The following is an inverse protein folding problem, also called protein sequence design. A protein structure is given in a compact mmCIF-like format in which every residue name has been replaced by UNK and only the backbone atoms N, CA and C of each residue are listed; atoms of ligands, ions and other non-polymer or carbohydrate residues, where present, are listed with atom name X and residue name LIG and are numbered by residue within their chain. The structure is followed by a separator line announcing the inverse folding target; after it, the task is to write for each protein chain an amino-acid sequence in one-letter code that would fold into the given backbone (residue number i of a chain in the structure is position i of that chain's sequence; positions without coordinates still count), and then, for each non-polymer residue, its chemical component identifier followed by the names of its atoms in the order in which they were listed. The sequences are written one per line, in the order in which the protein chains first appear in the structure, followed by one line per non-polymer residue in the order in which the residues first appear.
data_IF_641568423144
#
_entry.id   IF_641568423144
#
_cell.length_a   1.000
_cell.length_b   1.000
_cell.length_c   1.000
_cell.angle_alpha   90.00
_cell.angle_beta   90.00
_cell.angle_gamma   90.00
#
_symmetry.space_group_name_H-M   'P 1'
#
loop_
_entity.id
_entity.type
_entity.pdbx_description
1 polymer ?
#
# COMPACT_ATOMS: atom_id res chain seq x y z
N UNK A 1 -30.81 -32.71 0.60
CA UNK A 1 -29.93 -31.33 1.24
C UNK A 1 -28.89 -31.98 1.42
N UNK A 2 -27.66 -31.04 1.42
CA UNK A 2 -26.27 -31.01 1.85
C UNK A 2 -25.49 -31.64 0.40
N UNK A 3 -24.86 -30.44 -0.19
CA UNK A 3 -24.07 -30.81 -0.75
C UNK A 3 -23.06 -30.34 -0.28
N UNK A 4 -21.62 -31.61 0.05
CA UNK A 4 -20.58 -31.06 0.40
C UNK A 4 -18.93 -30.63 -0.67
N UNK A 5 -18.89 -29.29 -0.78
CA UNK A 5 -17.80 -29.15 -1.32
C UNK A 5 -16.51 -29.91 -0.84
N UNK A 6 -15.71 -30.74 -2.05
CA UNK A 6 -14.15 -31.11 -1.59
C UNK A 6 -13.43 -30.23 -1.83
N UNK A 7 -12.69 -29.48 -0.76
CA UNK A 7 -11.61 -28.66 -1.28
C UNK A 7 -10.45 -29.82 -1.37
N UNK A 8 -10.01 -29.62 -2.92
CA UNK A 8 -8.63 -29.96 -3.25
C UNK A 8 -7.72 -29.52 -2.27
N UNK A 9 -6.79 -30.30 -1.59
CA UNK A 9 -5.46 -30.09 -0.84
C UNK A 9 -4.62 -30.14 -2.44
N UNK A 10 -4.20 -29.43 -2.50
CA UNK A 10 -2.38 -29.91 -2.94
C UNK A 10 -1.26 -29.58 -2.88
N UNK A 11 -0.37 -30.47 -2.58
CA UNK A 11 0.75 -31.24 -2.48
C UNK A 11 1.85 -30.40 -2.48
N UNK A 12 2.46 -30.49 -1.58
CA UNK A 12 3.48 -29.52 -1.27
C UNK A 12 4.68 -31.16 -1.92
N UNK A 13 5.47 -30.33 -2.43
CA UNK A 13 6.79 -31.34 -3.16
C UNK A 13 7.91 -30.63 -3.12
N UNK A 14 8.91 -31.22 -2.44
CA UNK A 14 10.69 -30.22 -2.17
C UNK A 14 10.58 -29.57 -1.16
N UNK A 15 11.61 -30.25 -0.12
CA UNK A 15 12.79 -29.45 0.70
C UNK A 15 13.74 -29.21 0.01
N UNK A 16 14.00 -28.09 -0.18
CA UNK A 16 15.39 -27.58 -0.56
C UNK A 16 15.57 -26.53 0.82
N UNK A 17 16.18 -26.20 1.96
CA UNK A 17 15.99 -24.97 2.60
C UNK A 17 16.78 -23.63 1.88
N UNK A 18 15.81 -23.00 1.11
CA UNK A 18 15.77 -22.16 0.82
C UNK A 18 15.94 -21.16 1.87
N UNK A 19 16.87 -19.79 2.23
CA UNK A 19 16.87 -18.66 2.72
C UNK A 19 15.75 -18.15 2.69
N UNK A 20 14.91 -18.29 4.03
CA UNK A 20 13.63 -17.58 3.90
C UNK A 20 13.76 -16.02 3.75
N UNK A 21 13.25 -15.58 2.43
CA UNK A 21 13.37 -14.53 2.09
C UNK A 21 11.92 -14.03 2.75
N UNK A 22 11.84 -13.53 4.06
CA UNK A 22 10.70 -13.17 5.12
C UNK A 22 10.67 -11.80 4.63
N UNK A 23 9.25 -11.49 4.72
CA UNK A 23 8.77 -10.23 4.95
C UNK A 23 9.54 -9.78 6.05
N UNK A 24 10.32 -8.93 5.91
CA UNK A 24 10.95 -7.92 7.05
C UNK A 24 9.85 -6.66 7.80
N UNK A 25 8.92 -6.90 8.41
CA UNK A 25 7.89 -6.54 9.14
C UNK A 25 8.46 -5.66 10.47
N UNK A 26 10.31 -6.84 11.15
CA UNK A 26 10.18 -6.23 12.51
C UNK A 26 12.03 -5.55 12.73
N UNK A 27 12.46 -5.29 11.51
CA UNK A 27 13.37 -4.43 11.62
C UNK A 27 13.48 -2.99 11.54
N UNK A 28 14.82 -2.61 11.52
CA UNK A 28 14.56 -0.71 10.49
C UNK A 28 14.74 -0.90 9.64
N UNK A 29 13.51 0.13 8.56
CA UNK A 29 13.44 0.25 7.28
C UNK A 29 12.62 -1.20 6.88
N UNK A 30 11.72 -1.88 6.87
CA UNK A 30 10.94 -2.34 6.64
C UNK A 30 10.66 -2.84 5.28
N UNK A 31 10.16 -3.74 4.88
CA UNK A 31 9.72 -3.87 3.22
C UNK A 31 7.98 -3.33 3.04
N UNK A 32 7.71 -3.32 1.71
CA UNK A 32 6.43 -3.49 1.43
C UNK A 32 5.43 -3.99 1.37
N UNK A 33 4.14 -3.91 2.20
CA UNK A 33 3.66 -5.30 2.12
C UNK A 33 2.04 -4.96 0.97
N UNK A 34 1.72 -5.81 0.21
CA UNK A 34 0.44 -5.33 -0.63
C UNK A 34 -0.31 -6.13 -0.05
N UNK A 35 -1.73 -6.30 0.83
CA UNK A 35 -2.65 -6.85 1.40
C UNK A 35 -4.15 -6.44 0.58
N UNK A 36 -4.49 -7.64 0.35
CA UNK A 36 -5.90 -7.71 -0.09
C UNK A 36 -6.97 -8.69 0.86
N UNK A 37 -8.50 -8.52 0.96
CA UNK A 37 -8.66 -9.04 2.09
C UNK A 37 -10.31 -9.28 1.61
N UNK A 38 -11.70 -10.16 1.65
CA UNK A 38 -12.81 -10.12 1.58
C UNK A 38 -13.56 -10.53 2.83
N UNK A 39 -13.61 -9.61 4.05
CA UNK A 39 -14.26 -9.94 4.78
C UNK A 39 -15.54 -10.93 5.39
N UNK A 40 -16.48 -10.79 4.51
CA UNK A 40 -17.62 -11.11 3.70
C UNK A 40 -17.23 -12.84 3.43
N UNK A 41 -16.55 -12.88 2.23
CA UNK A 41 -16.01 -14.10 1.96
C UNK A 41 -14.91 -14.98 3.15
N UNK A 42 -14.66 -14.35 3.38
CA UNK A 42 -13.22 -15.09 4.26
C UNK A 42 -11.93 -15.23 4.20
N UNK A 43 -11.60 -14.59 3.26
CA UNK A 43 -10.16 -15.14 1.79
C UNK A 43 -9.19 -13.39 2.41
N UNK A 44 -8.54 -13.98 2.15
CA UNK A 44 -7.26 -12.60 2.01
C UNK A 44 -6.12 -13.00 1.23
N UNK A 45 -5.57 -11.89 0.50
CA UNK A 45 -4.10 -12.38 0.22
C UNK A 45 -3.06 -10.99 0.40
N UNK A 46 -1.90 -11.94 0.69
CA UNK A 46 -0.92 -10.89 0.29
C UNK A 46 0.48 -11.38 -0.24
N UNK A 47 1.24 -10.13 -0.62
CA UNK A 47 2.12 -10.23 -1.22
C UNK A 47 3.57 -9.42 -1.17
N UNK A 48 4.59 -9.20 -0.82
CA UNK A 48 5.89 -8.89 -0.67
C UNK A 48 6.25 -8.33 -1.81
N UNK A 49 6.35 -6.59 -1.75
CA UNK A 49 6.79 -6.20 -2.53
C UNK A 49 8.11 -5.80 -2.52
N UNK A 50 9.38 -6.55 -2.89
CA UNK A 50 10.63 -6.53 -2.64
C UNK A 50 11.52 -6.40 -3.58
N UNK A 51 11.29 -7.11 -5.17
CA UNK A 51 12.21 -6.86 -6.32
C UNK A 51 11.80 -6.84 -7.25
N UNK A 52 10.08 -7.75 -7.68
CA UNK A 52 9.96 -7.99 -9.24
C UNK A 52 9.33 -6.53 -9.90
N UNK A 53 8.73 -5.34 -9.38
CA UNK A 53 8.11 -3.82 -9.48
C UNK A 53 9.46 -2.64 -9.46
N UNK A 54 10.11 -2.85 -8.53
CA UNK A 54 10.51 -1.63 -8.47
C UNK A 54 11.97 -1.81 -8.67
N UNK A 55 13.07 -2.69 -8.98
CA UNK A 55 14.41 -2.78 -9.52
C UNK A 55 14.56 -1.69 -10.36
N UNK A 56 13.89 -1.46 -11.47
CA UNK A 56 14.37 -0.73 -12.24
C UNK A 56 14.43 0.92 -11.93
N UNK A 57 14.06 1.51 -10.87
CA UNK A 57 14.01 2.56 -10.52
C UNK A 57 14.64 2.93 -8.69
N UNK A 58 14.54 1.79 -8.30
CA UNK A 58 14.93 1.88 -6.84
C UNK A 58 16.35 1.01 -6.77
N UNK A 59 16.55 -0.18 -7.48
CA UNK A 59 17.55 -1.07 -7.34
C UNK A 59 16.49 -2.57 -6.49
N UNK A 60 17.44 -2.96 -6.02
CA UNK A 60 16.99 -4.89 -5.46
C UNK A 60 16.87 -4.56 -4.21
N UNK A 61 15.81 -5.30 -3.51
CA UNK A 61 15.86 -5.34 -1.81
C UNK A 61 14.72 -3.75 -1.64
N UNK A 62 13.92 -3.60 -2.16
CA UNK A 62 12.98 -2.06 -2.03
C UNK A 62 12.23 -2.01 -0.92
N UNK A 63 13.01 -1.31 0.05
CA UNK A 63 12.40 -1.05 1.09
C UNK A 63 12.18 0.78 1.91
N UNK A 64 11.33 0.94 2.67
CA UNK A 64 11.05 2.39 2.85
C UNK A 64 12.22 3.43 2.38
N UNK A 65 13.46 3.38 2.70
CA UNK A 65 14.52 3.86 2.52
C UNK A 65 14.67 4.03 1.21
N UNK A 66 14.73 3.00 0.93
CA UNK A 66 14.86 2.96 -0.76
C UNK A 66 13.79 4.02 -1.24
N UNK A 67 12.50 4.30 -0.96
CA UNK A 67 11.47 5.22 -1.52
C UNK A 67 11.95 6.63 -0.77
N UNK A 68 12.18 6.83 0.34
CA UNK A 68 12.16 8.36 0.99
C UNK A 68 13.42 8.51 1.81
N UNK A 69 14.39 7.99 1.40
CA UNK A 69 15.46 7.97 2.25
C UNK A 69 14.98 7.89 3.87
N UNK A 70 16.67 8.20 4.16
CA UNK A 70 17.12 7.55 5.84
C UNK A 70 16.25 8.24 6.57
N UNK A 71 15.73 9.97 6.38
CA UNK A 71 15.28 11.02 7.37
C UNK A 71 14.39 10.23 8.30
N UNK A 72 14.81 10.46 9.48
CA UNK A 72 13.81 9.80 10.41
C UNK A 72 14.55 10.44 11.79
N UNK A 73 13.96 11.75 12.24
CA UNK A 73 14.25 12.61 13.54
C UNK A 73 13.14 12.40 13.81
N UNK A 74 13.42 13.07 15.82
CA UNK A 74 12.49 14.15 16.86
C UNK A 74 11.73 15.03 15.99
N UNK A 75 12.21 15.64 14.75
CA UNK A 75 11.96 16.79 13.94
C UNK A 75 11.29 16.46 12.89
N UNK A 76 11.56 15.55 11.73
CA UNK A 76 11.61 15.21 10.97
C UNK A 76 11.38 13.82 10.24
N UNK A 77 10.71 13.69 9.28
CA UNK A 77 10.96 12.73 8.82
C UNK A 77 11.08 12.99 7.14
N UNK A 78 11.20 11.85 6.27
CA UNK A 78 11.04 11.82 4.62
C UNK A 78 9.66 11.52 4.36
N UNK A 79 9.39 12.42 3.29
CA UNK A 79 7.73 12.49 2.45
C UNK A 79 8.20 12.49 0.88
N UNK A 80 9.31 12.70 0.92
CA UNK A 80 9.59 12.75 -0.89
C UNK A 80 10.46 11.69 -1.49
N UNK A 81 9.64 11.29 -2.70
CA UNK A 81 10.64 10.16 -3.19
C UNK A 81 12.13 10.48 -3.69
N UNK A 82 13.27 9.36 -3.45
CA UNK A 82 14.82 9.71 -3.80
C UNK A 82 14.69 10.07 -4.90
N UNK A 83 14.37 9.23 -5.78
CA UNK A 83 13.68 9.08 -7.42
C UNK A 83 13.13 10.63 -7.68
N UNK A 84 13.89 11.24 -8.85
CA UNK A 84 12.70 12.03 -9.56
C UNK A 84 12.51 11.46 -10.88
N UNK A 85 10.42 11.49 -10.72
CA UNK A 85 9.83 10.35 -11.53
C UNK A 85 8.63 11.41 -11.49
N UNK A 86 8.03 11.31 -13.05
CA UNK A 86 6.47 11.65 -12.94
C UNK A 86 6.10 10.24 -13.78
N UNK A 87 4.43 10.54 -13.51
CA UNK A 87 3.69 8.80 -13.88
C UNK A 87 3.90 7.70 -13.28
N UNK A 88 4.17 6.65 -14.14
CA UNK A 88 3.91 5.45 -13.48
C UNK A 88 5.35 5.06 -12.67
N UNK A 89 5.31 4.85 -11.67
CA UNK A 89 6.70 4.25 -10.52
C UNK A 89 6.77 2.91 -10.35
N UNK A 90 5.45 2.27 -10.45
CA UNK A 90 5.55 0.87 -10.19
C UNK A 90 4.08 0.49 -10.47
N UNK A 91 4.63 -0.72 -12.12
CA UNK A 91 3.01 -1.32 -12.20
C UNK A 91 3.36 -2.58 -12.11
N UNK A 92 3.19 -3.81 -11.48
CA UNK A 92 3.23 -4.86 -11.18
C UNK A 92 1.83 -6.43 -11.60
N UNK A 93 2.15 -7.14 -11.99
CA UNK A 93 0.82 -8.43 -12.10
C UNK A 93 1.18 -8.82 -10.70
N UNK A 94 -0.13 -8.70 -10.19
CA UNK A 94 -0.05 -9.80 -8.27
C UNK A 94 -0.48 -11.32 -9.23
N UNK A 95 0.76 -12.12 -8.41
CA UNK A 95 1.23 -13.16 -8.79
C UNK A 95 -0.53 -14.04 -7.75
N UNK A 96 -0.98 -15.31 -8.40
CA UNK A 96 -2.33 -15.75 -8.45
C UNK A 96 -3.29 -14.74 -7.33
N UNK A 97 -3.14 -13.34 -7.38
CA UNK A 97 -4.01 -12.64 -7.30
C UNK A 97 -5.66 -12.84 -7.68
N UNK A 98 -6.00 -13.47 -9.09
CA UNK A 98 -7.04 -13.77 -9.77
C UNK A 98 -7.13 -15.01 -9.09
N UNK A 99 -6.62 -16.43 -8.12
CA UNK A 99 -7.41 -17.18 -7.37
C UNK A 99 -7.76 -16.72 -5.90
N UNK A 100 -6.86 -15.18 -5.40
CA UNK A 100 -7.60 -14.88 -4.70
C UNK A 100 -9.32 -14.14 -4.82
N UNK A 101 -9.20 -13.78 -5.89
CA UNK A 101 -11.07 -12.60 -6.60
C UNK A 101 -11.49 -14.04 -6.89
N UNK A 102 -11.44 -15.03 -7.29
CA UNK A 102 -12.08 -16.08 -7.45
C UNK A 102 -12.79 -16.61 -6.08
N UNK A 103 -12.42 -16.48 -4.53
CA UNK A 103 -12.54 -16.90 -3.81
C UNK A 103 -13.33 -15.93 -3.01
N UNK A 104 -13.54 -14.62 -3.32
CA UNK A 104 -14.19 -13.75 -2.79
C UNK A 104 -15.39 -12.95 -3.87
N UNK A 105 -15.89 -11.73 -2.80
CA UNK A 105 -17.35 -10.69 -3.08
C UNK A 105 -16.50 -9.74 -3.79
N UNK A 106 -16.20 -9.72 -5.15
CA UNK A 106 -16.03 -8.33 -5.28
C UNK A 106 -16.07 -6.97 -5.15
N UNK A 107 -17.11 -6.79 -4.78
CA UNK A 107 -17.81 -5.50 -4.56
C UNK A 107 -17.63 -5.86 -2.95
N UNK A 108 -17.02 -6.33 -2.20
CA UNK A 108 -16.67 -6.15 -0.59
C UNK A 108 -15.12 -6.47 -0.77
N UNK A 109 -14.34 -6.84 -1.55
CA UNK A 109 -12.78 -6.87 -1.41
C UNK A 109 -12.36 -5.30 -0.87
N UNK A 110 -11.32 -5.42 -0.11
CA UNK A 110 -10.62 -4.27 0.50
C UNK A 110 -9.19 -4.58 0.07
N UNK A 111 -8.16 -3.55 0.02
CA UNK A 111 -6.87 -3.41 -0.23
C UNK A 111 -6.16 -2.44 0.51
N UNK A 112 -5.09 -3.01 0.60
CA UNK A 112 -3.98 -1.93 1.52
C UNK A 112 -2.75 -2.09 0.92
N UNK A 113 -1.71 -1.10 0.93
CA UNK A 113 -0.42 -1.05 0.80
C UNK A 113 0.16 -0.50 2.28
N UNK A 114 1.24 -1.17 3.09
CA UNK A 114 1.98 -0.52 3.96
C UNK A 114 3.29 -1.12 4.27
N UNK A 115 4.41 -0.52 5.02
CA UNK A 115 5.31 -0.75 5.19
C UNK A 115 5.50 -0.17 6.86
N UNK A 116 6.54 -0.69 7.80
CA UNK A 116 7.10 -0.40 8.91
C UNK A 116 8.55 -0.67 9.45
N UNK A 117 8.79 0.95 10.30
CA UNK A 117 9.65 0.86 10.85
C UNK A 117 9.37 0.07 11.88
N UNK A 118 9.92 -0.55 12.90
CA UNK A 118 9.70 -0.72 14.25
C UNK A 118 10.75 -0.36 15.26
N UNK A 119 11.74 -0.38 14.58
CA UNK A 119 13.15 0.29 15.85
C UNK A 119 13.48 1.49 15.99
N UNK A 120 14.02 2.11 16.91
CA UNK A 120 14.30 3.79 17.39
C UNK A 120 12.83 3.96 17.69
N UNK A 121 12.79 5.15 16.18
CA UNK A 121 12.09 6.08 15.79
C UNK A 121 10.92 5.13 15.47
N UNK A 122 9.87 5.07 15.37
CA UNK A 122 9.22 4.09 14.89
C UNK A 122 8.46 5.27 13.31
N UNK A 123 8.08 4.31 11.91
CA UNK A 123 7.64 5.04 10.89
C UNK A 123 6.55 3.78 10.54
N UNK A 124 5.27 4.56 9.86
CA UNK A 124 4.78 3.46 8.67
C UNK A 124 4.95 4.45 7.19
N UNK A 125 4.39 3.77 6.29
CA UNK A 125 4.61 4.29 5.16
C UNK A 125 3.42 3.17 4.66
N UNK A 126 1.93 4.02 3.76
CA UNK A 126 0.71 3.53 4.03
C UNK A 126 -0.05 4.14 3.15
N UNK A 127 -1.20 3.14 2.11
CA UNK A 127 -2.03 3.86 1.78
C UNK A 127 -3.01 4.16 2.90
N UNK A 128 -4.16 5.95 2.39
CA UNK A 128 -5.19 6.36 3.06
C UNK A 128 -5.75 5.98 2.11
N UNK A 129 -7.39 6.14 2.85
CA UNK A 129 -8.43 5.73 2.46
C UNK A 129 -9.37 7.50 2.46
N UNK A 130 -8.40 8.88 3.12
CA UNK A 130 -8.49 10.05 3.15
C UNK A 130 -7.45 11.01 3.25
N UNK A 131 -7.13 12.22 3.14
CA UNK A 131 -5.97 12.96 3.47
C UNK A 131 -6.47 13.44 4.92
N UNK A 132 -5.48 12.82 6.25
CA UNK A 132 -5.66 13.27 7.08
C UNK A 132 -5.34 14.95 7.24
N UNK A 133 -6.80 15.27 8.14
CA UNK A 133 -6.88 17.00 8.61
C UNK A 133 -6.14 17.00 9.71
N UNK A 134 -5.59 16.45 10.59
CA UNK A 134 -5.11 16.66 11.83
C UNK A 134 -4.32 15.36 11.41
N UNK A 135 -3.17 15.26 13.00
CA UNK A 135 -2.04 14.30 12.83
C UNK A 135 -2.81 13.06 13.97
N UNK A 136 -3.16 12.28 12.76
CA UNK A 136 -3.77 10.98 12.88
C UNK A 136 -3.23 10.06 14.15
N UNK A 137 -1.85 9.97 13.90
CA UNK A 137 -1.34 9.28 15.11
C UNK A 137 -0.31 10.49 16.02
N UNK A 138 -1.07 9.94 17.33
CA UNK A 138 0.02 10.23 18.74
C UNK A 138 1.50 9.13 18.70
N UNK A 139 2.61 9.44 18.86
CA UNK A 139 3.36 8.47 18.75
C UNK A 139 3.11 6.90 19.50
N UNK A 140 2.42 7.06 20.42
CA UNK A 140 1.88 5.84 21.12
C UNK A 140 1.53 4.96 19.99
N UNK A 141 0.26 5.55 19.55
CA UNK A 141 -0.68 4.97 18.02
C UNK A 141 0.25 4.52 16.93
N UNK A 142 1.06 5.31 17.04
CA UNK A 142 1.96 5.01 15.41
C UNK A 142 3.17 3.41 15.98
N UNK A 143 3.38 3.63 17.04
CA UNK A 143 4.27 2.46 18.11
C UNK A 143 3.18 1.21 17.83
N UNK A 144 2.02 1.07 18.64
CA UNK A 144 1.11 0.56 18.54
C UNK A 144 0.55 -0.38 17.27
N UNK A 145 0.40 0.72 16.05
CA UNK A 145 0.26 0.13 14.74
C UNK A 145 1.38 -0.65 14.34
N UNK A 146 2.72 -0.05 14.00
CA UNK A 146 4.19 -0.45 13.51
C UNK A 146 4.20 -2.09 14.43
N UNK A 147 4.08 -1.83 15.55
CA UNK A 147 3.82 -3.62 16.08
C UNK A 147 2.81 -4.29 15.37
N UNK A 148 1.88 -3.63 15.21
CA UNK A 148 0.67 -4.75 14.97
C UNK A 148 1.06 -5.39 13.13
N UNK A 149 1.64 -4.41 12.34
CA UNK A 149 1.99 -4.52 11.21
C UNK A 149 2.75 -5.99 11.26
N UNK A 150 4.43 -5.50 12.02
CA UNK A 150 5.17 -6.37 12.44
C UNK A 150 5.12 -7.67 12.86
N UNK A 151 3.83 -7.94 13.78
CA UNK A 151 2.73 -9.00 14.02
C UNK A 151 2.63 -9.69 12.86
N UNK A 152 1.69 -8.64 11.82
CA UNK A 152 0.76 -9.85 10.76
C UNK A 152 2.19 -10.08 9.77
N UNK A 153 2.92 -9.36 9.67
CA UNK A 153 4.51 -9.61 9.03
C UNK A 153 4.61 -11.59 9.06
N UNK A 154 5.21 -11.25 10.59
CA UNK A 154 6.00 -12.34 11.13
C UNK A 154 5.21 -13.60 10.72
N UNK A 155 3.50 -13.59 11.03
CA UNK A 155 2.54 -14.68 11.10
C UNK A 155 2.45 -14.94 9.57
N UNK A 156 2.25 -13.85 8.44
CA UNK A 156 2.16 -14.12 7.20
C UNK A 156 3.25 -15.30 6.76
N UNK A 157 4.80 -14.50 7.29
CA UNK A 157 5.75 -15.56 6.52
C UNK A 157 5.67 -17.12 6.38
N UNK A 158 4.98 -17.52 7.90
CA UNK A 158 4.68 -19.00 7.20
C UNK A 158 3.87 -19.40 6.43
N UNK A 159 3.13 -18.91 5.72
CA UNK A 159 2.10 -19.15 4.78
C UNK A 159 2.53 -18.80 3.57
N UNK A 160 1.88 -19.72 2.13
CA UNK A 160 1.89 -19.54 0.64
C UNK A 160 3.51 -19.93 0.45
N UNK A 161 4.04 -18.92 -0.59
CA UNK A 161 4.99 -19.04 -0.86
C UNK A 161 5.99 -18.49 -0.47
N UNK A 162 5.85 -17.14 0.15
CA UNK A 162 6.41 -16.64 1.59
C UNK A 162 7.07 -17.36 2.58
N UNK A 163 6.80 -18.51 2.85
CA UNK A 163 6.71 -19.77 3.81
C UNK A 163 8.74 -19.85 3.12
N UNK A 164 8.72 -20.05 1.65
CA UNK A 164 9.79 -21.01 0.78
C UNK A 164 10.37 -20.39 -0.19
N UNK A 165 10.37 -19.14 -0.33
CA UNK A 165 10.62 -18.21 -1.52
C UNK A 165 11.07 -16.77 -1.45
N UNK A 166 11.66 -15.96 -2.37
CA UNK A 166 11.32 -14.43 -2.36
C UNK A 166 10.26 -13.91 -2.79
N UNK A 167 9.93 -13.05 -2.91
CA UNK A 167 8.81 -12.23 -3.63
C UNK A 167 7.64 -13.06 -3.61
N UNK A 168 7.09 -13.28 -2.76
CA UNK A 168 6.23 -14.69 -1.95
C UNK A 168 4.82 -14.09 -1.97
N UNK A 169 3.43 -15.14 -2.11
CA UNK A 169 2.66 -14.41 -2.16
C UNK A 169 1.97 -15.91 -0.80
N UNK A 170 0.82 -15.24 -0.05
CA UNK A 170 0.28 -16.16 0.59
C UNK A 170 -1.50 -15.51 0.51
N UNK A 171 -2.17 -17.23 0.48
CA UNK A 171 -3.49 -17.09 0.47
C UNK A 171 -4.09 -17.43 2.05
N UNK A 172 -4.62 -16.25 2.17
CA UNK A 172 -5.05 -17.06 3.89
C UNK A 172 -6.54 -16.70 4.07
N UNK A 173 -7.00 -17.32 5.50
CA UNK A 173 -8.54 -17.23 5.59
C UNK A 173 -8.67 -16.93 7.19
N UNK A 174 -9.52 -16.74 7.96
CA UNK A 174 -9.81 -16.70 9.45
C UNK A 174 -9.71 -17.50 9.95
N UNK A 175 -9.51 -18.78 10.05
CA UNK A 175 -8.48 -19.95 10.49
C UNK A 175 -7.29 -19.56 10.46
N UNK A 176 -6.34 -18.50 10.14
CA UNK A 176 -4.75 -18.47 9.77
C UNK A 176 -4.68 -17.03 10.74
N UNK A 177 -5.92 -16.71 11.95
CA UNK A 177 -5.81 -15.83 12.71
C UNK A 177 -4.84 -14.59 12.61
N UNK A 178 -3.79 -14.31 13.16
CA UNK A 178 -2.95 -13.15 12.83
C UNK A 178 -2.46 -12.88 11.18
N UNK A 179 -2.24 -14.09 10.61
CA UNK A 179 -1.87 -13.72 9.25
C UNK A 179 -3.12 -13.47 8.52
N UNK A 180 -3.98 -13.89 8.56
CA UNK A 180 -5.21 -13.28 7.83
C UNK A 180 -5.11 -11.61 7.02
N UNK A 181 -5.11 -11.40 6.19
CA UNK A 181 -4.80 -10.26 5.94
C UNK A 181 -6.41 -9.02 6.16
N UNK A 182 -7.62 -9.92 6.24
CA UNK A 182 -8.58 -8.91 7.04
C UNK A 182 -8.72 -8.79 8.57
N UNK A 183 -7.67 -9.76 9.28
CA UNK A 183 -7.80 -9.93 10.68
C UNK A 183 -7.68 -8.43 11.29
N UNK A 184 -8.73 -8.06 11.44
CA UNK A 184 -8.69 -6.21 12.06
C UNK A 184 -7.65 -6.20 13.35
N UNK A 185 -7.33 -6.93 14.24
CA UNK A 185 -6.52 -6.89 15.65
C UNK A 185 -4.90 -6.50 15.08
N UNK A 186 -4.52 -6.64 13.72
CA UNK A 186 -3.58 -6.72 13.38
C UNK A 186 -3.09 -6.05 11.73
N UNK A 187 -4.00 -6.22 10.65
CA UNK A 187 -3.50 -5.33 9.56
C UNK A 187 -5.47 -5.08 9.06
N UNK A 188 -5.77 -5.57 8.23
CA UNK A 188 -7.39 -4.83 8.41
C UNK A 188 -7.41 -3.43 7.31
N UNK A 189 -8.64 -2.96 8.34
CA UNK A 189 -8.59 -1.40 7.43
C UNK A 189 -7.85 -0.60 8.24
N UNK A 190 -7.16 -0.69 9.56
CA UNK A 190 -6.40 0.28 10.40
C UNK A 190 -5.90 -0.32 11.52
N UNK A 191 -5.44 -1.28 11.12
CA UNK A 191 -4.09 -1.64 12.10
C UNK A 191 -5.25 -2.63 13.45
N UNK A 192 -6.59 -2.72 13.56
CA UNK A 192 -7.24 -2.75 14.60
C UNK A 192 -7.49 -1.63 15.39
N UNK A 193 -8.06 -0.16 14.87
CA UNK A 193 -8.12 0.68 15.52
C UNK A 193 -6.85 1.61 16.00
N UNK A 194 -5.65 1.17 15.50
CA UNK A 194 -4.66 1.44 16.46
C UNK A 194 -3.96 2.70 15.29
N UNK A 195 -4.70 2.45 14.17
CA UNK A 195 -4.02 3.44 12.90
C UNK A 195 -4.99 4.22 12.55
N UNK A 196 -4.88 4.61 11.17
CA UNK A 196 -5.21 5.55 10.18
C UNK A 196 -6.12 4.57 9.24
N UNK A 197 -7.35 4.88 8.59
CA UNK A 197 -7.72 4.27 7.73
C UNK A 197 -7.12 4.00 6.63
N UNK A 198 -7.02 3.01 6.05
CA UNK A 198 -5.55 2.21 5.40
C UNK A 198 -5.98 1.59 4.05
N UNK A 199 -7.75 1.05 4.30
CA UNK A 199 -7.89 -0.19 3.05
C UNK A 199 -9.36 0.78 2.10
N UNK A 200 -9.08 0.74 1.03
CA UNK A 200 -10.02 1.00 -0.74
C UNK A 200 -10.49 -0.46 -0.99
N UNK A 201 -11.49 0.14 -1.45
CA UNK A 201 -12.09 -1.32 -2.58
C UNK A 201 -11.15 -1.07 -3.81
N UNK A 202 -11.66 -2.26 -5.21
CA UNK A 202 -11.09 -2.30 -5.72
C UNK A 202 -10.93 -1.72 -7.35
N UNK A 203 -10.38 -1.12 -7.47
CA UNK A 203 -10.29 0.45 -8.45
C UNK A 203 -10.36 1.52 -7.67
N UNK A 204 -10.23 1.46 -6.74
CA UNK A 204 -10.02 3.35 -5.99
C UNK A 204 -8.68 3.56 -5.89
N UNK A 205 -8.27 4.47 -6.13
CA UNK A 205 -7.15 5.30 -5.64
C UNK A 205 -7.07 5.64 -4.58
N UNK A 206 -5.81 5.36 -3.47
CA UNK A 206 -5.69 5.81 -2.23
C UNK A 206 -4.36 6.83 -2.51
N UNK A 207 -3.77 7.81 -1.84
CA UNK A 207 -2.73 8.52 -1.39
C UNK A 207 -1.95 7.59 -0.63
N UNK A 208 -0.66 7.83 -0.82
CA UNK A 208 0.23 7.10 -0.06
C UNK A 208 0.12 8.07 0.80
N UNK A 209 0.06 7.80 2.43
CA UNK A 209 0.98 8.48 3.46
C UNK A 209 2.65 8.23 4.54
N UNK A 210 3.52 8.65 4.79
CA UNK A 210 4.30 8.45 5.82
C UNK A 210 3.87 9.11 7.24
N UNK A 211 4.11 8.49 8.24
CA UNK A 211 4.26 8.68 9.11
C UNK A 211 5.61 8.18 9.95
N UNK A 212 6.23 9.36 11.21
CA UNK A 212 6.81 8.85 11.60
C UNK A 212 6.88 9.76 13.64
N UNK A 213 7.54 9.05 14.01
CA UNK A 213 7.56 9.07 15.42
C UNK A 213 8.73 10.39 15.69
N UNK A 214 8.17 11.00 17.30
CA UNK A 214 8.66 12.34 16.95
C UNK A 214 9.45 11.87 18.81
N UNK A 215 9.10 10.55 19.15
CA UNK A 215 9.97 9.77 20.39
C UNK A 215 9.27 8.37 20.40
N UNK A 216 10.47 7.12 21.10
CA UNK A 216 11.28 6.48 20.94
C UNK A 216 9.93 5.86 22.05
N UNK A 217 9.47 6.62 22.86
CA UNK A 217 8.61 6.49 24.01
C UNK A 217 6.93 5.66 24.01
N UNK A 218 6.68 4.61 24.08
CA UNK A 218 5.72 3.69 23.69
C UNK A 218 4.26 4.47 24.87
N UNK A 219 4.65 5.30 25.10
CA UNK A 219 3.49 5.83 26.19
C UNK A 219 3.25 7.59 25.75
N UNK A 220 3.83 8.09 24.82
CA UNK A 220 4.30 9.40 24.62
C UNK A 220 2.81 9.93 24.07
N UNK A 221 2.47 11.03 24.20
CA UNK A 221 0.94 11.22 23.80
C UNK A 221 1.43 12.30 22.32
N UNK A 222 2.35 12.85 22.49
CA UNK A 222 2.97 13.51 21.48
C UNK A 222 2.42 13.65 19.90
N UNK A 223 1.86 14.34 18.96
CA UNK A 223 1.49 13.89 18.13
C UNK A 223 2.81 13.28 17.03
N UNK A 224 2.72 11.97 16.22
CA UNK A 224 3.13 12.25 15.32
C UNK A 224 3.68 13.41 14.09
N UNK A 225 4.71 13.03 13.23
CA UNK A 225 5.14 13.90 12.10
C UNK A 225 4.42 13.27 10.66
N UNK A 226 3.79 13.53 10.19
CA UNK A 226 3.08 12.87 8.55
C UNK A 226 2.84 13.75 7.65
N UNK A 227 2.96 13.53 6.70
CA UNK A 227 2.78 13.82 5.11
C UNK A 227 2.58 13.22 3.92
N UNK A 228 1.75 13.98 3.16
CA UNK A 228 1.68 12.60 1.94
C UNK A 228 3.11 12.40 1.64
N UNK A 229 3.02 11.42 0.97
CA UNK A 229 4.50 10.54 0.22
C UNK A 229 4.23 11.71 -1.46
N UNK A 230 5.17 12.63 -1.74
CA UNK A 230 5.04 13.37 -2.83
C UNK A 230 6.65 12.85 -3.78
N UNK A 231 6.34 13.19 -5.24
CA UNK A 231 7.66 13.91 -5.48
C UNK A 231 8.60 14.55 -5.91
N UNK A 232 9.80 14.83 -6.29
CA UNK A 232 10.57 16.03 -6.26
C UNK A 232 9.79 17.60 -6.25
N UNK A 233 8.47 17.28 -7.08
CA UNK A 233 8.05 18.42 -7.55
C UNK A 233 6.42 18.87 -6.94
N UNK A 234 6.83 17.92 -5.82
CA UNK A 234 5.46 18.43 -4.97
C UNK A 234 4.33 17.36 -5.20
N UNK A 235 3.80 16.47 -6.26
CA UNK A 235 3.01 15.90 -6.88
C UNK A 235 3.06 15.24 -6.09
N UNK A 236 0.72 14.39 -5.15
CA UNK A 236 1.23 13.16 -4.43
C UNK A 236 1.08 11.97 -5.36
N UNK A 237 2.18 10.98 -4.24
CA UNK A 237 2.31 9.34 -5.34
C UNK A 237 0.62 8.45 -4.61
N UNK A 238 0.35 8.05 -5.66
CA UNK A 238 -1.28 7.23 -5.32
C UNK A 238 -0.87 5.94 -5.60
N UNK A 239 -1.71 5.05 -5.02
CA UNK A 239 -1.47 3.55 -5.31
C UNK A 239 -3.57 3.12 -6.10
N UNK A 240 -2.88 2.50 -7.11
CA UNK A 240 -4.25 1.48 -7.45
C UNK A 240 -4.35 0.23 -7.15
N UNK A 241 -5.53 -0.65 -7.55
CA UNK A 241 -5.38 -2.31 -7.77
C UNK A 241 -6.10 -1.90 -9.04
N UNK A 242 -6.25 -2.58 -10.11
CA UNK A 242 -7.17 -2.40 -11.54
C UNK A 242 -6.36 -4.26 -12.35
N UNK A 243 -7.67 -4.41 -12.84
CA UNK A 243 -7.61 -5.50 -14.37
C UNK A 243 -6.81 -4.62 -15.32
N UNK A 244 -5.74 -5.50 -15.62
CA UNK A 244 -4.94 -5.13 -16.71
C UNK A 244 -5.57 -5.69 -18.04
N UNK A 245 -4.74 -4.91 -19.08
CA UNK A 245 -5.12 -5.78 -20.80
C UNK A 245 -5.05 -7.13 -20.90
N UNK A 246 -4.12 -7.66 -20.39
CA UNK A 246 -3.20 -8.94 -20.13
C UNK A 246 -4.17 -9.81 -20.02
N UNK A 247 -5.63 -9.52 -18.86
CA UNK A 247 -6.58 -10.14 -17.82
C UNK A 247 -5.81 -10.60 -16.30
N UNK A 248 -5.14 -9.92 -16.06
CA UNK A 248 -4.33 -10.15 -14.45
C UNK A 248 -4.63 -8.45 -13.93
N UNK A 249 -4.39 -8.97 -12.27
CA UNK A 249 -4.56 -7.86 -11.76
C UNK A 249 -3.30 -7.19 -11.50
N UNK A 250 -3.28 -5.83 -11.87
CA UNK A 250 -1.88 -4.99 -11.23
C UNK A 250 -2.40 -4.09 -10.39
N UNK A 251 -1.05 -4.56 -9.35
CA UNK A 251 -0.81 -2.59 -8.12
C UNK A 251 0.20 -2.09 -9.32
N UNK A 252 -0.72 -0.60 -8.99
CA UNK A 252 0.18 0.64 -9.93
C UNK A 252 0.01 1.09 -8.75
N UNK A 253 1.73 2.10 -8.54
CA UNK A 253 1.77 3.31 -7.92
C UNK A 253 2.02 4.46 -9.12
N UNK A 254 1.79 5.37 -8.88
CA UNK A 254 1.82 6.54 -9.87
C UNK A 254 1.87 7.79 -9.24
N UNK A 255 2.51 9.14 -9.66
CA UNK A 255 2.45 10.25 -8.93
C UNK A 255 1.25 10.86 -10.05
N UNK A 256 0.32 11.63 -9.27
CA UNK A 256 -0.59 12.09 -9.94
C UNK A 256 -0.12 12.89 -11.14
N UNK A 257 -0.59 13.08 -12.40
CA UNK A 257 0.30 14.20 -13.08
C UNK A 257 -1.20 15.33 -13.07
N UNK A 258 -0.60 16.25 -12.43
CA UNK A 258 -0.50 17.66 -12.33
C UNK A 258 -0.67 18.30 -13.47
N UNK A 259 -1.75 18.61 -14.13
CA UNK A 259 -1.99 19.39 -15.67
C UNK A 259 -1.16 20.43 -16.07
N UNK A 260 -0.53 20.55 -16.83
CA UNK A 260 0.34 21.72 -16.89
C UNK A 260 0.15 23.13 -16.77
N UNK A 261 0.55 24.09 -16.58
CA UNK A 261 -0.46 25.60 -16.83
C UNK A 261 -0.54 25.90 -18.19
N UNK A 262 0.30 25.17 -18.94
CA UNK A 262 -0.08 25.28 -20.78
C UNK A 262 -1.70 24.79 -20.84
N UNK A 263 -1.98 23.68 -20.04
CA UNK A 263 -3.08 23.00 -20.45
C UNK A 263 -4.61 23.91 -19.79
N UNK A 264 -4.25 24.23 -18.69
CA UNK A 264 -5.17 25.04 -18.15
C UNK A 264 -5.26 26.79 -19.16
N UNK A 265 -4.29 26.88 -19.30
CA UNK A 265 -3.81 28.56 -20.45
C UNK A 265 -4.61 28.05 -21.50
N UNK A 266 -4.26 26.75 -21.92
CA UNK A 266 -5.42 26.58 -23.92
C UNK A 266 -6.53 26.01 -23.06
N UNK A 267 -7.58 25.86 -22.14
CA UNK A 267 -8.59 25.76 -21.88
C UNK A 267 -9.15 26.98 -21.88
N UNK A 268 -8.99 28.09 -21.01
CA UNK A 268 -8.98 29.12 -21.16
C UNK A 268 -8.89 30.07 -22.27
N UNK A 269 -7.86 29.62 -23.21
CA UNK A 269 -8.03 30.27 -24.59
C UNK A 269 -9.14 29.81 -25.51
N UNK A 270 -9.32 28.77 -25.37
CA UNK A 270 -10.29 27.75 -25.93
C UNK A 270 -11.72 28.35 -25.49
N UNK A 271 -12.12 28.77 -24.09
CA UNK A 271 -12.93 29.26 -23.17
C UNK A 271 -13.53 31.09 -23.65
N UNK A 272 -12.43 31.41 -24.18
CA UNK A 272 -12.16 32.72 -24.25
C UNK A 272 -12.37 33.06 -26.20
N UNK A 273 -12.01 32.32 -27.12
CA UNK A 273 -12.38 31.85 -28.28
C UNK A 273 -13.98 32.06 -28.40
N UNK A 274 -14.81 30.80 -27.58
CA UNK A 274 -15.87 30.56 -27.64
C UNK A 274 -16.72 31.61 -27.10
N UNK A 275 -16.29 32.45 -26.13
CA UNK A 275 -17.21 33.81 -25.61
C UNK A 275 -16.48 34.82 -26.44
N UNK A 276 -15.99 34.98 -27.07
CA UNK A 276 -15.59 36.05 -27.92
C UNK A 276 -16.65 35.46 -29.64
N UNK A 277 -16.56 34.17 -29.54
CA UNK A 277 -17.12 33.97 -31.02
C UNK A 277 -19.00 34.01 -30.61
N UNK A 278 -19.39 33.85 -29.56
CA UNK A 278 -21.14 34.25 -29.03
C UNK A 278 -21.46 35.66 -29.02
N UNK A 279 -20.40 36.66 -28.87
CA UNK A 279 -20.40 38.10 -28.51
C UNK A 279 -20.91 38.11 -29.98
N UNK A 280 -19.85 37.80 -31.27
CA UNK A 280 -20.19 38.13 -32.33
C UNK A 280 -21.57 37.61 -32.70
N UNK A 281 -21.96 36.48 -32.94
CA UNK A 281 -23.47 35.94 -33.04
C UNK A 281 -24.31 36.74 -32.65
N UNK A 282 -24.03 38.00 -31.38
CA UNK A 282 -25.22 38.18 -31.00
C UNK A 282 -25.43 39.81 -31.55
N UNK A 283 -24.80 40.00 -32.59
CA UNK A 283 -24.41 41.09 -32.87
C UNK A 283 -24.36 41.56 -34.41
N UNK A 284 -24.62 40.27 -35.08
CA UNK A 284 -25.18 40.10 -36.40
C UNK A 284 -26.77 38.95 -36.47
#
# INVERSE_FOLDING_TARGET
MFKTKLFIAIAAMGMSAAASAAIDGSSSNGEFVFSAFDTVAGVGYTYELDDAGFDSLFGSDVRMNSLIGSTNTPTAVGFTLTQNVSGVVFDYALPSFTDFVSGANITTVKWNLAAADTSGLRRIIQTVTSAPVSAPYTNAKLNESAASFSQYADAVNAKGTLATGADGFALTSPTDMTAYAGNAPTMGVDFGTKGYANAGGLNDVLDIYVFGGTSSSSSSKADALYGALLDQTGNGLTAKVYMADDGMYHLQLAVAAVPEPSTYAMLLAGLGMLGFAARRARRS
#
